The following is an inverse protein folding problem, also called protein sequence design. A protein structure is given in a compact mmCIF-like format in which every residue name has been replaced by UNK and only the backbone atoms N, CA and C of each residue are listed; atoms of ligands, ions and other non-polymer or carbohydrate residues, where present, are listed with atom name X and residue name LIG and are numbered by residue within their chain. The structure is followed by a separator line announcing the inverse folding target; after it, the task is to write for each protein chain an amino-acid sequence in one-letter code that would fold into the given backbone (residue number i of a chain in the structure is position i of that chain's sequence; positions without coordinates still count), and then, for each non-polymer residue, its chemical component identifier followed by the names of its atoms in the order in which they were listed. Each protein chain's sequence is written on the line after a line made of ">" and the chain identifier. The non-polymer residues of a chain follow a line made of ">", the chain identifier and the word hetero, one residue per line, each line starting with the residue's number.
data_IF_830726046903
#
_entry.id   IF_830726046903
#
_cell.length_a   1.000
_cell.length_b   1.000
_cell.length_c   1.000
_cell.angle_alpha   90.00
_cell.angle_beta   90.00
_cell.angle_gamma   90.00
#
_symmetry.space_group_name_H-M   'P 1'
#
loop_
_entity.id
_entity.type
_entity.pdbx_description
1 polymer ?
#
# COMPACT_ATOMS: atom_id res chain seq x y z
N UNK A 1 13.93 29.44 -15.48
CA UNK A 1 13.54 29.74 -14.22
C UNK A 1 14.43 29.76 -13.49
N UNK A 2 14.98 30.67 -13.06
CA UNK A 2 16.20 30.99 -11.99
C UNK A 2 16.34 31.38 -10.58
N UNK A 3 15.01 32.07 -10.05
CA UNK A 3 14.68 32.67 -8.95
C UNK A 3 13.94 31.82 -7.94
N UNK A 4 14.27 31.95 -6.53
CA UNK A 4 13.62 30.96 -5.36
C UNK A 4 12.27 31.17 -5.38
N UNK A 5 11.33 32.44 -5.42
CA UNK A 5 10.00 32.43 -5.41
C UNK A 5 9.65 31.43 -6.81
N UNK A 6 10.21 31.07 -7.80
CA UNK A 6 10.28 30.29 -9.06
C UNK A 6 10.08 28.94 -8.63
N UNK A 7 11.10 28.67 -7.94
CA UNK A 7 11.17 27.25 -7.57
C UNK A 7 10.11 26.75 -5.95
N UNK A 8 9.96 27.97 -5.03
CA UNK A 8 8.65 27.64 -4.22
C UNK A 8 7.49 27.07 -4.90
N UNK A 9 7.53 28.27 -5.92
CA UNK A 9 6.25 28.14 -6.92
C UNK A 9 5.84 26.81 -7.01
N UNK A 10 6.88 26.34 -7.61
CA UNK A 10 6.93 24.55 -8.63
C UNK A 10 7.19 23.43 -7.54
N UNK A 11 7.79 23.97 -6.28
CA UNK A 11 7.22 22.81 -5.31
C UNK A 11 6.16 23.00 -4.49
N UNK A 12 5.14 24.05 -4.78
CA UNK A 12 3.63 24.04 -4.41
C UNK A 12 2.92 23.37 -5.29
N UNK A 13 2.93 23.44 -6.81
CA UNK A 13 2.24 22.95 -7.78
C UNK A 13 2.33 21.30 -8.01
N UNK A 14 3.77 21.00 -7.48
CA UNK A 14 4.01 19.57 -7.32
C UNK A 14 3.00 18.90 -6.37
N UNK A 15 2.85 19.77 -5.21
CA UNK A 15 2.37 19.23 -3.93
C UNK A 15 0.82 18.96 -4.61
N UNK A 16 0.30 20.07 -4.85
CA UNK A 16 -1.18 20.02 -5.23
C UNK A 16 -1.59 18.73 -5.84
N UNK A 17 -0.56 18.99 -7.24
CA UNK A 17 -0.84 17.46 -8.04
C UNK A 17 -0.18 16.01 -7.07
N UNK A 18 0.25 15.76 -6.25
CA UNK A 18 0.48 14.84 -5.38
C UNK A 18 -0.48 14.35 -4.54
N UNK A 19 -0.95 15.80 -3.90
CA UNK A 19 -2.12 15.85 -3.13
C UNK A 19 -3.50 15.20 -3.93
N UNK A 20 -3.92 15.72 -5.07
CA UNK A 20 -4.66 15.04 -5.57
C UNK A 20 -5.02 13.54 -5.89
N UNK A 21 -3.45 12.93 -7.16
CA UNK A 21 -3.09 12.02 -7.09
C UNK A 21 -3.24 10.71 -5.78
N UNK A 22 -3.12 11.19 -4.74
CA UNK A 22 -2.98 10.40 -3.37
C UNK A 22 -4.87 10.41 -2.98
N UNK A 23 -5.51 11.54 -2.66
CA UNK A 23 -6.63 11.41 -2.77
C UNK A 23 -7.18 10.43 -3.49
N UNK A 24 -6.89 10.49 -5.07
CA UNK A 24 -7.76 9.55 -6.06
C UNK A 24 -7.69 8.03 -5.50
N UNK A 25 -6.08 7.49 -5.35
CA UNK A 25 -6.02 6.33 -5.13
C UNK A 25 -6.47 6.04 -3.56
N UNK A 26 -6.66 6.98 -3.00
CA UNK A 26 -6.91 5.86 -1.42
C UNK A 26 -8.64 6.22 -1.78
N UNK A 27 -8.75 7.25 -1.96
CA UNK A 27 -10.58 6.52 -2.42
C UNK A 27 -10.49 5.41 -2.94
N UNK A 28 -9.86 4.70 -4.23
CA UNK A 28 -10.05 3.81 -4.93
C UNK A 28 -9.68 2.52 -4.05
N UNK A 29 -8.53 2.68 -2.91
CA UNK A 29 -8.43 1.94 -1.94
C UNK A 29 -9.69 1.53 -0.66
N UNK A 30 -10.24 2.24 0.03
CA UNK A 30 -10.87 2.64 0.49
C UNK A 30 -11.96 2.15 -0.01
N UNK A 31 -13.26 2.44 -1.06
CA UNK A 31 -14.04 1.81 -1.96
C UNK A 31 -13.93 0.29 -2.28
N UNK A 32 -12.14 -0.59 -2.64
CA UNK A 32 -11.95 -1.67 -2.38
C UNK A 32 -12.15 -2.52 -1.67
N UNK A 33 -11.61 -2.00 -0.04
CA UNK A 33 -11.29 -2.38 1.29
C UNK A 33 -13.02 -2.72 1.73
N UNK A 34 -13.59 -1.74 1.10
CA UNK A 34 -15.21 -1.49 2.05
C UNK A 34 -15.96 -2.47 1.53
N UNK A 35 -15.55 -3.13 0.05
CA UNK A 35 -16.66 -4.30 -0.32
C UNK A 35 -15.12 -5.24 -1.32
N UNK A 36 -14.77 -5.94 -0.58
CA UNK A 36 -13.65 -7.06 -1.38
C UNK A 36 -14.59 -7.64 -2.50
N UNK A 37 -15.55 -7.92 -2.22
CA UNK A 37 -16.81 -8.88 -3.46
C UNK A 37 -16.84 -7.90 -4.84
N UNK A 38 -16.48 -7.05 -4.55
CA UNK A 38 -16.65 -5.89 -5.69
C UNK A 38 -15.51 -5.97 -7.03
N UNK A 39 -15.93 -6.77 -7.76
CA UNK A 39 -15.03 -6.80 -9.07
C UNK A 39 -14.53 -5.17 -9.80
N UNK A 40 -15.77 -4.64 -9.79
CA UNK A 40 -15.38 -3.45 -10.53
C UNK A 40 -14.90 -2.22 -9.35
N UNK A 41 -15.26 -2.18 -8.32
CA UNK A 41 -14.03 -1.44 -7.30
C UNK A 41 -12.74 -1.89 -7.57
N UNK A 42 -12.70 -3.46 -7.32
CA UNK A 42 -11.26 -4.02 -6.79
C UNK A 42 -10.28 -3.41 -8.65
N UNK A 43 -10.73 -3.63 -9.93
CA UNK A 43 -10.68 -3.60 -11.22
C UNK A 43 -10.11 -1.98 -11.25
N UNK A 44 -11.22 -0.97 -10.40
CA UNK A 44 -10.95 0.35 -10.62
C UNK A 44 -9.13 0.51 -9.77
N UNK A 45 -8.92 0.21 -8.77
CA UNK A 45 -7.97 0.09 -8.01
C UNK A 45 -7.06 -0.73 -8.65
N UNK A 46 -6.67 -1.77 -8.90
CA UNK A 46 -5.50 -2.47 -9.57
C UNK A 46 -5.80 -1.71 -10.85
N UNK A 47 -5.83 -0.81 -11.69
CA UNK A 47 -6.23 -0.40 -12.97
C UNK A 47 -5.04 0.84 -12.29
N UNK A 48 -5.50 1.69 -11.65
CA UNK A 48 -4.26 2.90 -10.83
C UNK A 48 -3.41 2.03 -10.42
N UNK A 49 -3.07 1.22 -10.20
CA UNK A 49 -1.97 0.25 -9.58
C UNK A 49 -1.27 0.21 -10.99
N UNK A 50 -1.35 -0.49 -11.56
CA UNK A 50 -0.99 -0.36 -12.93
C UNK A 50 -0.69 0.02 -13.40
N UNK A 51 -1.38 1.07 -13.69
CA UNK A 51 -1.38 2.38 -15.40
C UNK A 51 -1.00 3.87 -14.52
N UNK A 52 -1.05 4.27 -13.31
CA UNK A 52 -1.09 5.39 -13.28
C UNK A 52 0.19 5.22 -12.08
N UNK A 53 0.19 4.60 -11.15
CA UNK A 53 1.41 4.85 -9.64
C UNK A 53 2.74 4.81 -10.47
N UNK A 54 2.82 3.44 -11.54
CA UNK A 54 4.05 3.14 -12.28
C UNK A 54 5.09 4.69 -12.20
N UNK A 55 3.88 4.90 -13.54
CA UNK A 55 4.44 6.12 -14.10
C UNK A 55 4.73 7.89 -13.21
N UNK A 56 3.76 7.82 -12.17
CA UNK A 56 4.06 8.74 -11.53
C UNK A 56 5.28 8.57 -10.27
N UNK A 57 5.28 7.49 -9.84
CA UNK A 57 6.73 7.08 -9.34
C UNK A 57 7.83 7.28 -9.98
N UNK A 58 8.02 7.26 -11.60
CA UNK A 58 9.19 7.55 -12.38
C UNK A 58 9.02 9.63 -12.46
N UNK A 59 7.89 10.03 -12.71
CA UNK A 59 7.63 11.30 -12.70
C UNK A 59 8.47 11.89 -11.15
N UNK A 60 8.19 11.47 -10.15
CA UNK A 60 8.28 12.16 -9.05
C UNK A 60 10.14 11.90 -8.77
N UNK A 61 10.86 10.90 -9.38
CA UNK A 61 12.10 10.62 -9.00
C UNK A 61 12.38 11.70 -10.07
N UNK A 62 11.78 11.47 -11.14
CA UNK A 62 12.43 12.72 -12.02
C UNK A 62 12.76 14.33 -11.48
N UNK A 63 11.65 14.44 -11.17
CA UNK A 63 10.62 16.01 -10.22
C UNK A 63 11.82 16.01 -9.55
N UNK A 64 12.32 15.23 -8.63
CA UNK A 64 13.08 15.04 -7.30
C UNK A 64 14.39 15.38 -7.83
N UNK A 65 14.84 14.77 -8.87
CA UNK A 65 16.38 14.55 -9.36
C UNK A 65 16.52 16.73 -9.85
N UNK A 66 14.89 16.71 -10.30
CA UNK A 66 15.30 18.36 -10.82
C UNK A 66 15.55 19.42 -9.73
N UNK A 67 15.03 19.08 -8.86
CA UNK A 67 14.36 19.91 -7.92
C UNK A 67 15.92 19.97 -7.09
N UNK A 68 16.33 19.05 -6.61
CA UNK A 68 18.10 18.81 -6.00
C UNK A 68 18.85 19.40 -6.81
N UNK A 69 18.71 19.41 -7.96
CA UNK A 69 19.68 20.09 -9.08
C UNK A 69 19.69 21.70 -8.89
N UNK A 70 18.43 22.05 -8.48
CA UNK A 70 18.11 23.21 -9.29
C UNK A 70 18.81 24.58 -8.25
N UNK A 71 19.80 25.22 -9.38
CA UNK A 71 20.54 26.61 -8.70
C UNK A 71 20.18 27.32 -7.35
N UNK A 72 19.01 27.60 -6.71
CA UNK A 72 18.08 28.51 -6.05
C UNK A 72 18.12 27.53 -4.86
N UNK A 73 18.34 25.82 -4.90
CA UNK A 73 17.70 25.22 -3.65
C UNK A 73 18.26 25.98 -2.47
N UNK A 74 19.81 26.00 -2.12
CA UNK A 74 20.01 27.07 -1.13
C UNK A 74 19.69 27.66 -0.44
N UNK A 75 18.90 28.86 -1.50
CA UNK A 75 18.39 30.10 -0.94
C UNK A 75 16.70 29.95 -0.88
N UNK A 76 16.39 28.58 -0.62
CA UNK A 76 14.98 28.20 -0.07
C UNK A 76 15.39 28.88 1.60
N UNK A 77 13.79 29.56 2.04
CA UNK A 77 13.49 29.42 2.86
C UNK A 77 13.88 28.04 4.17
N UNK A 78 14.58 28.29 5.30
CA UNK A 78 14.86 26.79 6.69
C UNK A 78 13.74 26.11 6.75
N UNK A 79 12.33 26.72 6.19
CA UNK A 79 11.24 25.48 6.40
C UNK A 79 11.39 24.30 5.78
N UNK A 80 12.18 24.94 4.44
CA UNK A 80 12.44 23.80 3.46
C UNK A 80 13.40 22.66 3.77
N UNK A 81 13.86 22.95 4.95
CA UNK A 81 15.37 22.06 4.73
C UNK A 81 15.09 20.30 5.21
N UNK A 82 13.75 19.75 5.91
CA UNK A 82 13.33 18.68 5.90
C UNK A 82 12.79 18.10 4.82
N UNK A 83 12.42 18.95 3.76
CA UNK A 83 11.76 18.53 2.78
C UNK A 83 13.01 18.14 2.11
N UNK A 84 13.84 19.13 1.71
CA UNK A 84 15.14 18.36 1.12
C UNK A 84 16.03 17.26 1.38
N UNK A 85 16.10 17.10 2.62
CA UNK A 85 16.39 15.83 3.16
C UNK A 85 15.79 14.52 2.88
N UNK A 86 14.54 14.92 2.83
CA UNK A 86 13.22 13.38 2.24
C UNK A 86 13.73 13.51 0.57
N UNK A 87 13.68 14.38 -0.31
CA UNK A 87 13.86 14.18 -1.67
C UNK A 87 15.13 13.98 -1.80
N UNK A 88 16.45 14.29 -1.20
CA UNK A 88 17.73 13.49 -1.12
C UNK A 88 17.54 11.80 -0.93
N UNK A 89 16.91 11.65 0.49
CA UNK A 89 17.01 10.07 0.25
C UNK A 89 16.19 9.61 -0.58
N UNK A 90 14.64 9.97 -0.67
CA UNK A 90 13.93 9.47 -1.82
C UNK A 90 14.72 8.88 -3.21
N UNK A 91 15.72 9.77 -3.66
CA UNK A 91 16.74 9.68 -4.89
C UNK A 91 17.65 8.42 -4.14
N UNK A 92 18.02 8.19 -3.42
CA UNK A 92 18.83 7.83 -2.87
C UNK A 92 18.76 6.19 -2.80
N UNK A 93 17.29 6.08 -2.53
CA UNK A 93 16.79 4.60 -2.50
C UNK A 93 15.66 3.99 -3.74
N UNK A 94 15.33 5.46 -4.46
CA UNK A 94 14.62 4.92 -5.87
C UNK A 94 15.39 3.98 -6.73
N UNK A 95 14.40 2.95 -7.07
CA UNK A 95 15.54 1.54 -8.47
C UNK A 95 14.27 1.75 -8.88
N UNK A 96 14.10 2.01 -10.40
CA UNK A 96 13.33 2.14 -11.45
C UNK A 96 12.75 0.22 -11.11
N UNK A 97 13.63 -0.25 -10.98
CA UNK A 97 13.63 -2.08 -10.94
C UNK A 97 12.75 -2.49 -10.08
N UNK A 98 12.17 -1.74 -9.23
CA UNK A 98 11.43 -2.08 -7.94
C UNK A 98 9.97 -1.77 -8.25
N UNK A 99 9.72 -1.11 -9.30
CA UNK A 99 8.25 -0.44 -10.16
C UNK A 99 7.20 -1.73 -10.15
N UNK A 100 7.95 -2.95 -11.14
CA UNK A 100 7.09 -3.78 -11.35
C UNK A 100 6.72 -4.94 -9.74
N UNK A 101 7.61 -5.22 -9.19
CA UNK A 101 7.21 -5.95 -8.07
C UNK A 101 6.69 -5.38 -6.87
N UNK A 102 6.70 -3.63 -7.41
CA UNK A 102 5.76 -3.39 -6.36
C UNK A 102 4.06 -3.27 -6.82
N UNK A 103 3.90 -3.56 -8.07
CA UNK A 103 3.03 -3.77 -9.05
C UNK A 103 2.18 -4.85 -8.29
N UNK A 104 3.24 -6.13 -8.78
CA UNK A 104 2.91 -7.64 -8.42
C UNK A 104 2.76 -7.53 -6.44
N UNK A 105 3.40 -7.15 -5.90
CA UNK A 105 3.17 -6.95 -4.46
C UNK A 105 1.96 -6.22 -4.09
N UNK A 106 0.93 -5.35 -4.66
CA UNK A 106 -0.31 -5.19 -4.61
C UNK A 106 -1.16 -5.66 -5.11
N UNK A 107 -1.02 -6.39 -5.85
CA UNK A 107 -1.85 -7.76 -6.69
C UNK A 107 -2.12 -8.47 -5.76
N UNK A 108 -0.77 -9.34 -5.17
CA UNK A 108 -0.76 -10.39 -3.92
C UNK A 108 -1.77 -9.67 -2.72
N UNK A 109 -1.69 -8.47 -2.02
CA UNK A 109 -2.14 -7.70 -1.24
C UNK A 109 -3.08 -7.82 -1.69
N UNK A 110 -4.05 -7.79 -2.27
CA UNK A 110 -5.43 -7.42 -2.86
C UNK A 110 -6.28 -8.72 -3.06
N UNK A 111 -5.61 -9.46 -3.80
CA UNK A 111 -6.41 -10.82 -3.58
C UNK A 111 -5.93 -11.58 -2.13
N UNK A 112 -5.10 -11.45 -1.22
CA UNK A 112 -4.84 -11.83 0.19
C UNK A 112 -6.65 -10.93 0.89
N UNK A 113 -6.42 -9.97 0.94
CA UNK A 113 -7.42 -9.01 1.33
C UNK A 113 -9.24 -9.62 0.82
N UNK A 114 -8.79 -10.38 -0.28
CA UNK A 114 -10.17 -10.73 -1.51
C UNK A 114 -10.41 -12.06 -0.85
N UNK A 115 -9.71 -12.99 -0.70
CA UNK A 115 -9.74 -14.24 -0.01
C UNK A 115 -10.35 -14.27 1.39
N UNK A 116 -9.06 -13.36 2.25
CA UNK A 116 -9.72 -13.42 3.39
C UNK A 116 -11.17 -12.37 4.05
N UNK A 117 -11.53 -11.57 3.45
CA UNK A 117 -12.50 -11.05 3.38
C UNK A 117 -13.81 -11.75 2.96
N UNK A 118 -14.02 -12.72 2.27
CA UNK A 118 -15.22 -13.64 1.88
C UNK A 118 -15.16 -14.89 2.63
N UNK A 119 -13.75 -14.53 3.94
CA UNK A 119 -14.39 -15.65 5.12
C UNK A 119 -15.27 -15.27 5.73
N UNK A 120 -16.50 -16.40 5.43
CA UNK A 120 -17.45 -16.67 7.09
C UNK A 120 -17.85 -18.17 6.97
N UNK A 121 -18.38 -18.40 8.52
CA UNK A 121 -18.60 -19.40 9.39
C UNK A 121 -19.95 -19.25 9.52
N UNK A 122 -20.91 -20.65 9.94
CA UNK A 122 -22.29 -20.69 10.28
C UNK A 122 -21.75 -20.88 11.61
N UNK A 123 -22.17 -19.63 12.64
CA UNK A 123 -21.97 -20.29 13.90
C UNK A 123 -23.67 -19.63 14.47
N UNK A 124 -24.11 -20.26 15.44
CA UNK A 124 -25.09 -19.66 16.68
C UNK A 124 -26.29 -19.44 15.41
N UNK A 125 -26.41 -20.44 14.20
CA UNK A 125 -27.88 -20.74 13.54
C UNK A 125 -27.57 -19.44 12.23
N UNK A 126 -26.68 -18.82 12.13
CA UNK A 126 -26.28 -17.40 11.61
C UNK A 126 -24.88 -17.45 10.72
N UNK A 127 -25.12 -17.37 9.20
CA UNK A 127 -23.82 -17.44 8.72
C UNK A 127 -22.89 -15.54 8.98
N UNK A 128 -22.05 -15.80 9.80
CA UNK A 128 -21.02 -14.86 10.17
C UNK A 128 -19.98 -14.69 9.61
N UNK A 129 -18.95 -13.46 9.10
CA UNK A 129 -17.99 -12.51 8.48
C UNK A 129 -17.35 -13.42 10.37
N UNK A 130 -15.43 -13.16 10.19
CA UNK A 130 -15.22 -13.30 11.24
C UNK A 130 -14.71 -12.25 12.08
N UNK A 131 -14.81 -11.27 11.70
CA UNK A 131 -15.23 -9.85 12.51
C UNK A 131 -16.30 -10.02 13.84
N UNK A 132 -17.51 -10.27 13.59
CA UNK A 132 -18.40 -10.38 14.77
C UNK A 132 -17.95 -11.86 15.60
N UNK A 133 -17.05 -13.00 14.96
CA UNK A 133 -16.41 -14.00 15.73
C UNK A 133 -15.86 -13.77 17.17
N UNK A 134 -15.18 -12.25 17.25
CA UNK A 134 -14.63 -11.53 18.22
C UNK A 134 -15.25 -11.88 19.79
N UNK A 135 -17.28 -11.52 19.76
CA UNK A 135 -17.39 -11.60 20.87
C UNK A 135 -17.24 -12.72 21.45
N UNK A 136 -17.42 -13.78 20.79
CA UNK A 136 -17.70 -15.76 20.87
C UNK A 136 -16.49 -15.65 21.34
N UNK A 137 -15.27 -15.15 21.33
CA UNK A 137 -13.98 -15.90 21.61
C UNK A 137 -13.71 -14.85 23.09
N UNK A 138 -14.31 -13.96 23.44
CA UNK A 138 -14.24 -13.27 25.05
C UNK A 138 -15.76 -13.69 25.97
N UNK A 139 -16.53 -14.80 25.10
CA UNK A 139 -17.69 -15.48 26.15
C UNK A 139 -16.96 -16.21 27.18
N UNK A 140 -17.69 -16.11 28.50
CA UNK A 140 -17.76 -16.58 30.00
C UNK A 140 -17.50 -18.13 29.88
N UNK A 141 -18.49 -18.57 29.13
CA UNK A 141 -18.18 -20.34 28.78
C UNK A 141 -17.13 -20.61 27.80
N UNK A 142 -16.32 -21.31 28.34
CA UNK A 142 -15.33 -22.06 28.17
C UNK A 142 -16.00 -23.28 26.47
N UNK A 143 -17.67 -23.53 26.52
CA UNK A 143 -17.32 -24.59 25.42
C UNK A 143 -17.75 -23.64 24.22
N UNK A 144 -18.66 -22.53 24.64
CA UNK A 144 -18.58 -21.58 23.03
C UNK A 144 -17.12 -20.60 23.06
N UNK A 145 -16.49 -20.86 23.81
CA UNK A 145 -15.14 -20.15 23.11
C UNK A 145 -14.38 -21.27 22.28
N UNK A 146 -14.46 -21.88 22.44
CA UNK A 146 -13.50 -23.43 22.16
C UNK A 146 -14.34 -23.62 20.75
N UNK A 147 -15.81 -23.98 20.75
CA UNK A 147 -16.68 -23.79 19.02
C UNK A 147 -16.22 -23.08 18.82
N UNK A 148 -16.09 -21.77 19.22
CA UNK A 148 -16.31 -20.74 17.52
C UNK A 148 -14.69 -20.82 17.38
N UNK A 149 -13.81 -20.95 18.27
CA UNK A 149 -12.06 -20.99 17.47
C UNK A 149 -12.37 -22.01 16.46
N UNK A 150 -12.59 -23.37 17.34
CA UNK A 150 -12.74 -24.67 15.97
C UNK A 150 -13.18 -24.20 14.75
N UNK A 151 -14.52 -23.59 14.60
CA UNK A 151 -15.06 -23.09 13.71
C UNK A 151 -14.29 -21.97 12.63
N UNK A 152 -13.84 -21.28 12.99
CA UNK A 152 -12.90 -20.00 12.42
C UNK A 152 -11.60 -20.68 12.34
N UNK A 153 -10.60 -21.20 12.83
CA UNK A 153 -9.47 -22.11 12.59
C UNK A 153 -9.98 -23.03 11.09
N UNK A 154 -11.35 -24.03 11.67
CA UNK A 154 -11.27 -24.72 10.28
C UNK A 154 -11.85 -24.46 8.75
N UNK A 155 -12.32 -23.40 9.09
CA UNK A 155 -12.53 -22.25 8.00
C UNK A 155 -11.43 -21.71 7.19
N UNK A 156 -10.63 -21.45 8.09
CA UNK A 156 -8.90 -20.41 7.86
C UNK A 156 -8.11 -21.97 7.13
N UNK A 157 -8.70 -22.90 7.76
CA UNK A 157 -7.66 -23.92 7.04
C UNK A 157 -7.89 -24.19 5.45
N UNK A 158 -9.28 -24.13 5.12
CA UNK A 158 -9.39 -24.50 3.73
C UNK A 158 -8.95 -23.58 3.08
N UNK A 159 -8.18 -22.59 2.76
CA UNK A 159 -7.56 -21.44 2.42
C UNK A 159 -6.14 -21.12 2.36
N UNK A 160 -5.70 -21.74 3.70
CA UNK A 160 -4.52 -21.72 4.03
C UNK A 160 -3.02 -22.22 2.98
N UNK A 161 -3.51 -23.26 1.73
CA UNK A 161 -2.23 -23.66 0.55
C UNK A 161 -2.20 -21.81 0.26
N UNK A 162 -3.70 -21.49 -0.37
CA UNK A 162 -3.29 -20.07 -1.45
C UNK A 162 -2.57 -18.76 -0.80
N UNK A 163 -3.13 -18.78 0.57
CA UNK A 163 -2.77 -17.72 1.86
C UNK A 163 -0.89 -17.97 1.99
N UNK A 164 -1.05 -19.56 2.24
CA UNK A 164 1.01 -19.42 2.22
C UNK A 164 1.09 -19.13 0.67
N UNK A 165 0.91 -19.20 -0.32
CA UNK A 165 1.60 -19.26 -1.45
C UNK A 165 1.62 -17.76 -1.65
N UNK A 166 0.79 -16.92 -1.32
CA UNK A 166 0.74 -15.46 -1.37
C UNK A 166 2.35 -15.22 -0.72
N UNK A 167 1.98 -15.63 0.55
CA UNK A 167 3.54 -15.16 1.40
C UNK A 167 4.42 -15.85 0.62
N UNK A 168 4.45 -16.55 0.44
CA UNK A 168 6.13 -17.12 -0.50
C UNK A 168 6.08 -16.64 -1.69
N UNK A 169 4.98 -15.79 -2.33
CA UNK A 169 5.11 -14.65 -3.59
C UNK A 169 5.77 -13.63 -2.73
N UNK A 170 5.11 -13.25 -2.30
CA UNK A 170 5.57 -11.36 -1.27
C UNK A 170 7.03 -11.90 -0.76
N UNK A 171 7.50 -12.42 -0.16
CA UNK A 171 8.75 -13.10 0.16
C UNK A 171 10.02 -12.89 -1.12
N UNK A 172 9.70 -13.98 -2.09
CA UNK A 172 10.54 -13.74 -3.67
C UNK A 172 10.21 -12.11 -3.71
N UNK A 173 9.36 -11.37 -4.10
CA UNK A 173 9.13 -10.46 -4.86
C UNK A 173 10.19 -8.75 -4.21
N UNK A 174 10.04 -9.36 -2.69
CA UNK A 174 10.38 -8.58 -1.90
C UNK A 174 12.00 -8.09 -1.74
N UNK A 175 12.58 -7.50 -2.09
CA UNK A 175 13.82 -7.48 -2.04
C UNK A 175 14.50 -7.92 -1.04
N UNK A 176 15.20 -8.84 -0.64
CA UNK A 176 16.12 -8.77 1.30
C UNK A 176 16.66 -7.60 1.39
N UNK A 177 17.28 -6.43 0.62
CA UNK A 177 18.20 -5.11 0.83
C UNK A 177 17.46 -3.58 0.85
N UNK A 178 16.80 -3.37 1.86
CA UNK A 178 16.79 -1.99 2.11
C UNK A 178 17.92 -1.36 2.77
N UNK A 179 18.76 -2.66 2.81
CA UNK A 179 20.51 -1.58 4.08
C UNK A 179 21.16 -1.81 3.39
N UNK A 180 21.58 -2.85 2.65
CA UNK A 180 22.71 -3.57 2.02
C UNK A 180 23.33 -2.82 0.40
N UNK A 181 22.29 -2.32 0.00
CA UNK A 181 22.94 -0.97 -1.53
C UNK A 181 23.50 0.10 -0.89
N UNK A 182 24.18 0.23 0.20
CA UNK A 182 24.82 1.65 1.11
C UNK A 182 26.44 1.40 0.68
N UNK A 183 26.87 2.04 -0.03
CA UNK A 183 28.27 1.66 -0.44
C UNK A 183 29.00 1.10 -1.12
N UNK A 184 29.05 0.80 -2.88
CA UNK A 184 30.83 0.70 -3.52
C UNK A 184 30.76 2.21 -4.28
#
# INVERSE_FOLDING_TARGET
>A
MNCSGCLETLIKDGSTLAEHVSEAGTLLSIAMTCDTESEDKRRAYLDFIENVQPKLSEFADAFNHRLAGHPALDELPPRHKLMIKRILTDIAIFREENIPPQVEEAKLETEHSTITGAMTVEFDGEERTFSPMALYFENTDRSIREAAWRTVVERMGQDSERLSGIYDELIRIRPPDGAERRVR
#
